data_IF_840401929256
#
_entry.id   IF_840401929256
#
_cell.length_a   1.000
_cell.length_b   1.000
_cell.length_c   1.000
_cell.angle_alpha   90.00
_cell.angle_beta   90.00
_cell.angle_gamma   90.00
#
_symmetry.space_group_name_H-M   'P 1'
#
loop_
_entity.id
_entity.type
_entity.pdbx_description
1 polymer ?
#
# COMPACT_ATOMS: atom_id res chain seq x y z
N UNK A 1 5.93 -12.81 -3.16
CA UNK A 1 6.42 -13.23 -1.54
C UNK A 1 6.38 -14.50 -1.34
N UNK A 2 7.19 -15.52 -0.22
CA UNK A 2 6.45 -16.36 -0.20
C UNK A 2 5.48 -16.37 0.72
N UNK A 3 4.71 -17.20 1.20
CA UNK A 3 3.17 -16.96 1.88
C UNK A 3 3.21 -16.60 3.34
N UNK A 4 4.64 -16.29 4.11
CA UNK A 4 5.00 -15.94 5.30
C UNK A 4 5.12 -14.11 5.30
N UNK A 5 5.88 -13.88 3.93
CA UNK A 5 5.98 -12.81 3.83
C UNK A 5 4.77 -12.10 3.05
N UNK A 6 4.04 -12.38 2.45
CA UNK A 6 2.56 -11.75 2.11
C UNK A 6 1.59 -11.46 2.97
N UNK A 7 1.88 -12.78 4.04
CA UNK A 7 0.64 -12.38 5.30
C UNK A 7 1.30 -11.00 5.97
N UNK A 8 2.88 -11.19 6.32
CA UNK A 8 3.15 -9.81 7.08
C UNK A 8 2.93 -8.47 6.05
N UNK A 9 3.05 -8.79 4.89
CA UNK A 9 2.66 -7.22 3.83
C UNK A 9 0.80 -7.08 3.72
N UNK A 10 0.30 -7.79 3.75
CA UNK A 10 -0.78 -7.34 3.60
C UNK A 10 -1.38 -6.81 4.98
N UNK A 11 -0.67 -7.27 6.48
CA UNK A 11 -0.88 -6.62 7.59
C UNK A 11 -0.38 -5.34 7.68
N UNK A 12 0.96 -5.34 7.24
CA UNK A 12 1.61 -3.57 6.86
C UNK A 12 0.31 -2.63 5.68
N UNK A 13 0.28 -3.19 4.79
CA UNK A 13 -0.64 -2.62 4.01
C UNK A 13 -1.92 -2.08 4.73
N UNK A 14 -2.74 -2.94 5.74
CA UNK A 14 -3.68 -2.67 6.47
C UNK A 14 -3.29 -1.74 7.18
N UNK A 15 -2.60 -1.68 8.09
CA UNK A 15 -1.98 -0.82 8.84
C UNK A 15 -1.97 0.95 8.21
N UNK A 16 -1.04 0.89 7.10
CA UNK A 16 -1.01 1.77 6.63
C UNK A 16 -3.03 2.15 5.76
N UNK A 17 -3.12 1.67 5.62
CA UNK A 17 -4.72 2.02 5.00
C UNK A 17 -4.82 2.80 6.30
N UNK A 18 -5.02 2.02 7.75
CA UNK A 18 -5.46 2.80 8.76
C UNK A 18 -4.86 4.21 8.61
N UNK A 19 -3.91 4.25 9.01
CA UNK A 19 -3.02 5.46 9.40
C UNK A 19 -3.55 6.44 8.27
N UNK A 20 -4.20 5.98 7.12
CA UNK A 20 -4.01 7.19 5.97
C UNK A 20 -5.57 7.61 5.62
N UNK A 21 -6.73 6.37 6.37
CA UNK A 21 -7.65 6.88 6.63
C UNK A 21 -8.07 8.79 7.06
N UNK A 22 -9.00 9.09 6.37
CA UNK A 22 -8.73 10.72 6.60
C UNK A 22 -8.31 12.12 6.03
N UNK A 23 -6.50 11.25 6.02
CA UNK A 23 -5.95 11.75 5.19
C UNK A 23 -5.50 12.24 3.65
N UNK A 24 -6.17 11.29 2.84
CA UNK A 24 -6.44 11.46 1.78
C UNK A 24 -6.57 12.12 1.14
N UNK A 25 -6.70 13.13 -0.32
CA UNK A 25 -7.05 14.30 -0.69
C UNK A 25 -8.57 13.50 -1.38
N UNK A 26 -9.52 14.59 -1.36
CA UNK A 26 -10.66 14.13 -2.38
C UNK A 26 -10.33 13.91 -3.91
N UNK A 27 -10.85 13.26 -4.67
CA UNK A 27 -10.86 12.66 -5.96
C UNK A 27 -12.24 13.19 -6.27
N UNK A 28 -12.06 13.46 -7.46
CA UNK A 28 -13.67 13.80 -8.31
C UNK A 28 -14.19 12.39 -9.04
N UNK A 29 -13.99 11.59 -8.88
CA UNK A 29 -14.45 9.99 -9.23
C UNK A 29 -14.82 9.39 -7.41
N UNK A 30 -14.21 9.77 -6.62
CA UNK A 30 -14.46 9.54 -4.97
C UNK A 30 -15.36 10.09 -4.03
N UNK A 31 -16.37 10.78 -4.54
CA UNK A 31 -16.64 11.95 -4.19
C UNK A 31 -16.80 11.81 -2.22
N UNK A 32 -17.21 10.38 -2.26
CA UNK A 32 -17.19 10.20 -0.51
C UNK A 32 -15.80 9.80 -0.11
N UNK A 33 -14.64 10.01 -0.63
CA UNK A 33 -13.17 9.94 0.35
C UNK A 33 -12.68 8.79 -0.90
N UNK A 34 -11.53 8.51 -0.85
CA UNK A 34 -10.98 7.20 -1.26
C UNK A 34 -10.50 6.48 -0.56
N UNK A 35 -10.55 4.90 -0.72
CA UNK A 35 -10.29 3.75 0.13
C UNK A 35 -8.87 3.99 0.37
N UNK A 36 -8.58 3.95 1.54
CA UNK A 36 -7.53 4.24 1.99
C UNK A 36 -6.50 2.83 1.87
N UNK A 37 -6.89 1.30 1.87
CA UNK A 37 -6.34 0.33 1.27
C UNK A 37 -5.70 0.05 0.05
N UNK A 38 -7.18 0.13 -0.62
CA UNK A 38 -7.10 0.08 -1.99
C UNK A 38 -5.76 0.75 -2.53
N UNK A 39 -5.96 2.07 -2.09
CA UNK A 39 -5.06 3.37 -2.62
C UNK A 39 -3.44 2.31 -2.04
N UNK A 40 -3.25 2.07 -1.10
CA UNK A 40 -1.81 1.77 -0.75
C UNK A 40 -1.21 0.36 -1.66
N UNK A 41 -2.45 -0.43 -1.80
CA UNK A 41 -2.45 -1.62 -2.55
C UNK A 41 -2.15 -1.56 -4.12
N UNK A 42 -2.69 -0.17 -4.77
CA UNK A 42 -2.47 -0.40 -6.20
C UNK A 42 -1.33 0.71 -6.25
N UNK A 43 -0.73 1.43 -5.31
CA UNK A 43 0.61 2.37 -5.11
C UNK A 43 1.66 1.32 -5.26
N UNK A 44 1.57 0.35 -4.42
CA UNK A 44 2.68 -0.77 -3.94
C UNK A 44 2.37 -1.71 -5.65
N UNK A 45 1.53 -1.77 -6.18
CA UNK A 45 1.28 -2.72 -7.64
C UNK A 45 2.27 -1.62 -8.52
N UNK A 46 1.67 -0.53 -8.92
CA UNK A 46 2.29 0.15 -9.76
C UNK A 46 3.96 0.48 -9.62
N UNK A 47 4.31 0.28 -8.24
CA UNK A 47 5.78 0.88 -8.34
C UNK A 47 6.60 -0.36 -8.66
N UNK A 48 6.32 -1.56 -8.22
CA UNK A 48 6.92 -2.83 -8.44
C UNK A 48 6.04 -3.46 -9.44
N UNK A 49 5.33 -2.98 -10.31
CA UNK A 49 4.71 -3.58 -11.78
C UNK A 49 4.21 -5.28 -11.20
N UNK A 50 3.47 -5.57 -9.79
CA UNK A 50 2.87 -6.73 -9.60
C UNK A 50 2.54 -6.18 -8.36
N UNK A 51 1.45 -6.88 -7.93
CA UNK A 51 0.77 -7.41 -6.85
C UNK A 51 1.52 -7.81 -5.68
N UNK A 52 1.42 -7.20 -4.16
CA UNK A 52 2.37 -7.61 -3.01
C UNK A 52 3.32 -9.29 -3.01
N UNK A 53 1.64 -10.10 -3.29
CA UNK A 53 2.18 -11.65 -3.78
C UNK A 53 3.10 -11.84 -4.56
N UNK A 54 3.45 -11.37 -5.73
CA UNK A 54 4.05 -11.39 -6.80
C UNK A 54 5.43 -10.64 -7.12
N UNK A 55 5.49 -9.86 -5.73
CA UNK A 55 6.63 -9.57 -5.73
C UNK A 55 7.74 -10.17 -5.43
N UNK A 56 9.19 -10.48 -5.96
CA UNK A 56 10.51 -11.37 -5.42
C UNK A 56 10.14 -11.38 -3.77
N UNK A 57 10.73 -12.21 -3.01
CA UNK A 57 10.97 -12.05 -1.47
C UNK A 57 11.86 -10.90 -1.11
N UNK A 58 13.10 -10.98 -2.31
CA UNK A 58 14.02 -10.45 -2.18
C UNK A 58 14.30 -8.87 -1.93
N UNK A 59 12.83 -8.37 -2.72
CA UNK A 59 12.61 -6.81 -2.67
C UNK A 59 11.34 -6.82 -0.96
N UNK A 60 11.29 -7.25 -0.35
CA UNK A 60 10.43 -7.30 0.82
C UNK A 60 10.77 -6.08 1.53
N UNK A 61 12.39 -5.52 1.87
CA UNK A 61 12.33 -4.63 2.52
C UNK A 61 12.21 -2.57 1.60
N UNK A 62 12.18 -3.18 0.63
CA UNK A 62 11.96 -2.23 -0.34
C UNK A 62 10.56 -2.11 -0.83
N UNK A 63 9.98 -2.79 -0.28
CA UNK A 63 8.28 -2.74 -0.23
C UNK A 63 8.16 -1.66 1.28
N UNK A 64 8.54 -2.64 2.09
CA UNK A 64 8.35 -1.69 3.45
C UNK A 64 8.86 -0.32 3.50
N UNK A 65 9.78 0.11 3.11
CA UNK A 65 10.10 1.39 2.88
C UNK A 65 9.20 2.26 1.89
N UNK A 66 8.47 1.87 0.76
CA UNK A 66 7.83 2.52 -0.13
C UNK A 66 6.63 2.58 0.40
N UNK A 67 5.98 1.81 1.14
CA UNK A 67 4.86 1.59 2.16
C UNK A 67 4.95 2.82 3.05
N UNK A 68 6.08 2.94 3.97
CA UNK A 68 6.17 3.84 4.85
C UNK A 68 6.61 5.49 3.76
N UNK A 69 6.79 5.30 2.86
CA UNK A 69 6.93 6.74 2.00
C UNK A 69 5.33 7.10 1.52
N UNK A 70 4.91 6.38 1.29
CA UNK A 70 2.84 6.57 1.20
C UNK A 70 2.54 7.24 2.27
N UNK A 71 2.58 6.53 3.64
CA UNK A 71 2.36 7.14 5.26
C UNK A 71 2.75 8.56 4.90
N UNK A 72 3.57 8.69 4.73
CA UNK A 72 4.47 10.49 5.15
C UNK A 72 4.39 11.29 3.85
N UNK A 73 3.69 10.88 2.53
CA UNK A 73 3.22 11.55 1.39
C UNK A 73 2.05 11.18 0.76
N UNK A 74 0.70 11.62 1.73
CA UNK A 74 -0.58 10.95 1.35
C UNK A 74 -0.82 12.32 0.00
N UNK A 75 -1.36 11.56 -0.88
CA UNK A 75 -1.68 12.13 -1.87
C UNK A 75 -3.15 11.32 -3.05
#
# INVERSE_FOLDING_TARGET
MNKENASKLWKIIQDAGDYLEGQLPEHPNHPKGRNPYAHVALCVKDKFSASYKDIPDEKYNEVLEYIQFLKQNPS
#
